data_IF_232143767098
#
_entry.id   IF_232143767098
#
_cell.length_a   1.000
_cell.length_b   1.000
_cell.length_c   1.000
_cell.angle_alpha   90.00
_cell.angle_beta   90.00
_cell.angle_gamma   90.00
#
_symmetry.space_group_name_H-M   'P 1'
#
loop_
_entity.id
_entity.type
_entity.pdbx_description
1 polymer ?
#
# COMPACT_ATOMS: atom_id res chain seq x y z
N UNK A 1 -18.05 15.33 -18.04
CA UNK A 1 -17.30 16.02 -19.35
C UNK A 1 -18.26 15.35 -20.75
N UNK A 2 -18.82 15.40 -20.73
CA UNK A 2 -19.51 15.65 -21.90
C UNK A 2 -18.55 15.29 -23.57
N UNK A 3 -17.49 16.37 -23.55
CA UNK A 3 -16.75 16.92 -24.51
C UNK A 3 -15.77 15.18 -24.61
N UNK A 4 -15.64 14.58 -23.39
CA UNK A 4 -14.76 13.96 -23.38
C UNK A 4 -14.89 12.29 -23.96
N UNK A 5 -16.64 12.36 -23.16
CA UNK A 5 -16.98 11.27 -23.74
C UNK A 5 -16.98 10.68 -25.00
N UNK A 6 -17.93 11.80 -25.75
CA UNK A 6 -17.84 12.31 -26.95
C UNK A 6 -16.88 12.35 -28.21
N UNK A 7 -15.12 12.31 -27.98
CA UNK A 7 -14.13 12.58 -28.23
C UNK A 7 -13.92 11.01 -28.86
N UNK A 8 -13.85 10.87 -30.45
CA UNK A 8 -13.64 9.88 -30.68
C UNK A 8 -12.15 9.54 -30.49
N UNK A 9 -10.97 10.34 -30.00
CA UNK A 9 -10.09 9.99 -29.85
C UNK A 9 -9.87 9.14 -28.48
N UNK A 10 -11.12 9.59 -27.51
CA UNK A 10 -10.99 9.43 -26.18
C UNK A 10 -12.12 7.82 -25.64
N UNK A 11 -12.75 7.59 -26.78
CA UNK A 11 -13.69 6.76 -26.79
C UNK A 11 -13.42 5.58 -26.26
N UNK A 12 -12.79 5.02 -26.55
CA UNK A 12 -11.79 3.17 -26.26
C UNK A 12 -10.63 3.59 -25.12
N UNK A 13 -10.38 2.84 -24.25
CA UNK A 13 -9.30 2.68 -23.63
C UNK A 13 -7.63 2.75 -24.54
N UNK A 14 -7.94 1.80 -25.52
CA UNK A 14 -6.71 1.50 -26.42
C UNK A 14 -6.44 3.21 -27.06
N UNK A 15 -7.79 3.83 -27.81
CA UNK A 15 -7.81 5.28 -28.36
C UNK A 15 -7.33 6.07 -27.01
N UNK A 16 -7.33 6.34 -25.57
CA UNK A 16 -7.15 6.89 -24.52
C UNK A 16 -5.46 6.97 -24.16
N UNK A 17 -5.27 5.59 -24.55
CA UNK A 17 -3.58 4.59 -24.25
C UNK A 17 -2.88 5.57 -25.37
N UNK A 18 -3.47 5.49 -26.49
CA UNK A 18 -2.76 5.96 -28.02
C UNK A 18 -2.62 7.83 -27.94
N UNK A 19 -3.55 8.32 -27.47
CA UNK A 19 -3.83 9.77 -27.71
C UNK A 19 -3.47 10.36 -25.86
N UNK A 20 -2.71 9.99 -25.08
CA UNK A 20 -2.33 9.96 -23.74
C UNK A 20 -2.05 11.28 -23.10
N UNK A 21 -1.12 11.52 -23.65
CA UNK A 21 -0.75 13.31 -23.73
C UNK A 21 -1.73 14.25 -23.63
N UNK A 22 -2.61 14.49 -24.88
CA UNK A 22 -3.40 15.10 -24.73
C UNK A 22 -4.47 14.98 -24.41
N UNK A 23 -4.63 13.37 -23.70
CA UNK A 23 -6.01 13.49 -22.80
C UNK A 23 -5.29 13.94 -21.18
N UNK A 24 -4.55 13.53 -21.02
CA UNK A 24 -3.88 14.30 -19.92
C UNK A 24 -3.30 15.76 -19.98
N UNK A 25 -3.59 16.61 -20.98
CA UNK A 25 -3.47 17.55 -20.89
C UNK A 25 -4.80 18.60 -20.71
N UNK A 26 -5.84 17.76 -20.89
CA UNK A 26 -6.97 18.21 -20.89
C UNK A 26 -7.69 17.81 -18.88
N UNK A 27 -7.23 17.01 -18.25
CA UNK A 27 -7.59 16.27 -17.75
C UNK A 27 -6.66 16.56 -16.51
N UNK A 28 -5.58 16.96 -16.89
CA UNK A 28 -4.33 17.34 -15.08
C UNK A 28 -5.04 18.88 -14.81
N UNK A 29 -5.23 19.53 -15.82
CA UNK A 29 -5.66 21.10 -14.83
C UNK A 29 -6.80 21.36 -14.01
N UNK A 30 -7.76 20.03 -14.45
CA UNK A 30 -9.34 20.00 -13.46
C UNK A 30 -8.42 19.19 -12.29
N UNK A 31 -7.65 17.77 -12.71
CA UNK A 31 -7.24 17.35 -11.15
C UNK A 31 -6.59 17.97 -10.12
N UNK A 32 -5.87 19.40 -10.62
CA UNK A 32 -5.37 20.45 -9.28
C UNK A 32 -6.38 21.01 -8.95
N UNK A 33 -7.68 21.39 -9.27
CA UNK A 33 -8.89 22.24 -8.73
C UNK A 33 -9.15 21.71 -7.31
N UNK A 34 -8.94 20.37 -7.10
CA UNK A 34 -8.81 20.11 -5.93
C UNK A 34 -8.24 19.09 -5.14
N UNK A 35 -7.98 19.09 -3.94
CA UNK A 35 -6.89 18.19 -2.77
C UNK A 35 -7.14 16.94 -3.35
N UNK A 36 -6.54 15.79 -3.14
CA UNK A 36 -6.40 14.29 -3.49
C UNK A 36 -7.51 13.60 -2.75
N UNK A 37 -7.79 14.22 -0.86
CA UNK A 37 -8.86 14.03 -0.42
C UNK A 37 -10.63 14.35 -0.77
N UNK A 38 -10.44 15.28 -1.86
CA UNK A 38 -11.96 15.81 -1.90
C UNK A 38 -12.25 14.79 -3.02
N UNK A 39 -11.09 14.53 -4.19
CA UNK A 39 -11.17 13.71 -5.13
C UNK A 39 -11.57 12.27 -4.82
N UNK A 40 -11.15 12.09 -3.94
CA UNK A 40 -11.11 10.59 -3.56
C UNK A 40 -12.40 10.39 -2.72
N UNK A 41 -13.22 11.27 -2.28
CA UNK A 41 -14.99 11.38 -1.95
C UNK A 41 -15.30 11.46 -3.06
N UNK A 42 -15.02 12.32 -4.36
CA UNK A 42 -16.35 12.06 -5.42
C UNK A 42 -15.75 10.97 -6.18
N UNK A 43 -14.87 10.50 -5.99
CA UNK A 43 -14.27 9.34 -6.89
C UNK A 43 -15.06 7.88 -6.16
N UNK A 44 -15.20 7.39 -5.12
CA UNK A 44 -15.56 6.80 -4.65
C UNK A 44 -17.33 6.88 -4.47
N UNK A 45 -18.13 8.08 -4.63
CA UNK A 45 -19.47 8.24 -4.73
C UNK A 45 -19.85 7.50 -5.96
N UNK A 46 -19.07 7.38 -7.16
CA UNK A 46 -18.96 7.40 -8.82
C UNK A 46 -18.55 6.14 -8.19
N UNK A 47 -18.26 4.77 -7.89
CA UNK A 47 -17.89 3.56 -8.06
C UNK A 47 -16.68 3.82 -8.58
N UNK A 48 -15.47 4.97 -8.61
CA UNK A 48 -14.38 4.70 -9.51
C UNK A 48 -12.91 4.89 -8.61
N UNK A 49 -11.96 3.31 -9.06
CA UNK A 49 -10.99 2.96 -8.22
C UNK A 49 -10.00 3.86 -8.40
N UNK A 50 -9.55 4.24 -6.92
CA UNK A 50 -9.01 5.69 -6.79
C UNK A 50 -7.79 5.64 -5.43
N UNK A 51 -6.99 5.66 -5.32
CA UNK A 51 -6.25 6.20 -4.24
C UNK A 51 -5.06 7.23 -3.81
N UNK A 52 -5.13 7.92 -2.67
CA UNK A 52 -4.01 8.24 -2.43
C UNK A 52 -2.38 7.92 -2.31
N UNK A 53 -1.48 8.66 -3.27
CA UNK A 53 -0.25 8.21 -2.96
C UNK A 53 0.04 8.99 -1.77
N UNK A 54 0.39 7.80 -0.63
CA UNK A 54 1.08 8.18 0.74
C UNK A 54 2.17 8.20 0.53
N UNK A 55 3.27 8.87 1.56
CA UNK A 55 4.38 8.40 2.00
C UNK A 55 4.67 7.56 2.86
N UNK A 56 5.79 7.24 3.42
CA UNK A 56 6.30 5.73 4.34
C UNK A 56 5.37 6.20 5.54
N UNK A 57 5.65 7.46 5.87
CA UNK A 57 5.18 7.77 7.81
C UNK A 57 3.71 7.52 7.71
N UNK A 58 2.81 8.33 6.44
CA UNK A 58 1.36 7.83 6.21
C UNK A 58 1.21 6.82 6.46
N UNK A 59 1.81 5.98 5.15
CA UNK A 59 0.88 4.58 5.17
C UNK A 59 1.71 3.57 6.19
N UNK A 60 2.14 3.81 6.83
CA UNK A 60 2.49 3.28 8.25
C UNK A 60 1.62 3.33 9.48
N UNK A 61 0.87 4.96 9.29
CA UNK A 61 -0.34 5.36 10.77
C UNK A 61 -1.40 4.98 10.24
N UNK A 62 -1.89 4.20 8.74
CA UNK A 62 -2.75 4.23 8.05
C UNK A 62 -3.86 2.88 9.51
N UNK A 63 -4.43 3.43 9.39
CA UNK A 63 -6.10 2.61 10.65
C UNK A 63 -5.70 0.73 9.39
N UNK A 64 -5.82 0.75 8.46
CA UNK A 64 -5.58 -1.01 7.96
C UNK A 64 -4.78 -1.42 8.07
N UNK A 65 -3.11 -0.68 8.48
CA UNK A 65 -2.30 -1.22 8.53
C UNK A 65 -2.02 -1.56 10.06
N UNK A 66 -2.56 -0.71 10.74
CA UNK A 66 -2.64 -1.15 12.54
C UNK A 66 -3.63 -2.51 12.76
N UNK A 67 -4.86 -2.47 12.16
CA UNK A 67 -5.57 -3.33 12.44
C UNK A 67 -5.47 -4.75 11.50
N UNK A 68 -4.42 -4.49 10.74
CA UNK A 68 -3.81 -5.67 9.66
C UNK A 68 -2.54 -6.10 10.69
N UNK A 69 -1.94 -5.81 11.88
CA UNK A 69 -0.78 -5.95 12.33
C UNK A 69 -0.09 -6.12 11.39
N UNK A 70 0.28 -4.98 10.82
CA UNK A 70 1.65 -5.31 9.18
C UNK A 70 2.82 -4.30 10.13
N UNK A 71 2.92 -3.33 11.47
CA UNK A 71 3.97 -3.31 12.07
C UNK A 71 4.20 -4.11 13.38
N UNK A 72 5.02 -4.44 13.36
CA UNK A 72 5.98 -5.69 14.23
C UNK A 72 6.34 -5.23 15.14
N UNK A 73 6.85 -5.90 16.88
CA UNK A 73 7.87 -5.28 17.70
C UNK A 73 8.88 -6.43 17.50
N UNK A 74 10.18 -6.08 17.63
CA UNK A 74 11.27 -7.34 18.01
C UNK A 74 12.25 -6.52 18.63
N UNK A 75 11.96 -6.81 20.29
CA UNK A 75 12.72 -5.77 20.49
C UNK A 75 12.65 -4.34 20.80
N UNK A 76 13.58 -3.98 20.76
CA UNK A 76 13.47 -2.45 20.41
C UNK A 76 12.79 -1.93 18.78
N UNK A 77 13.38 -2.69 18.08
CA UNK A 77 12.74 -2.04 16.73
C UNK A 77 11.54 -2.62 15.81
N UNK A 78 10.90 -1.85 14.91
CA UNK A 78 9.98 -2.09 14.99
C UNK A 78 9.76 -2.40 12.94
N UNK A 79 9.47 -3.95 12.47
CA UNK A 79 9.55 -4.06 11.64
C UNK A 79 8.07 -4.17 11.03
N UNK A 80 8.37 -4.59 9.74
CA UNK A 80 7.07 -5.11 9.11
C UNK A 80 6.64 -6.52 8.91
N UNK A 81 5.30 -6.71 9.34
CA UNK A 81 4.41 -7.37 9.87
C UNK A 81 4.25 -8.91 8.93
N UNK A 82 3.70 -9.90 9.18
CA UNK A 82 3.09 -11.31 8.03
C UNK A 82 2.54 -10.30 7.13
N UNK A 83 2.44 -10.53 5.94
CA UNK A 83 0.75 -9.98 4.94
C UNK A 83 0.26 -11.13 5.14
N UNK A 84 0.92 -12.44 5.03
CA UNK A 84 -0.10 -13.63 4.94
C UNK A 84 -1.25 -14.11 6.39
N UNK A 85 -2.23 -13.69 6.70
CA UNK A 85 -3.36 -14.03 7.66
C UNK A 85 -4.02 -15.42 7.59
N UNK A 86 -3.53 -16.16 8.34
CA UNK A 86 -4.31 -17.33 8.46
C UNK A 86 -5.35 -17.66 9.44
N UNK A 87 -6.57 -17.91 9.07
CA UNK A 87 -7.79 -18.36 10.64
C UNK A 87 -7.03 -18.96 11.87
N UNK A 88 -6.60 -20.08 10.81
CA UNK A 88 -5.98 -20.93 12.13
C UNK A 88 -4.57 -20.86 12.95
N UNK A 89 -4.08 -19.52 12.43
CA UNK A 89 -2.79 -19.33 13.22
C UNK A 89 -2.60 -17.82 13.72
N UNK A 90 -2.49 -17.79 15.08
CA UNK A 90 -2.20 -16.76 15.59
C UNK A 90 -1.00 -15.45 14.65
N UNK A 91 -1.55 -14.08 14.61
CA UNK A 91 -0.39 -13.39 14.02
C UNK A 91 0.17 -12.66 15.48
N UNK A 92 1.09 -12.64 16.04
CA UNK A 92 1.35 -12.23 17.13
C UNK A 92 2.47 -10.88 16.50
N UNK A 93 1.84 -9.72 17.09
CA UNK A 93 2.61 -8.22 17.18
C UNK A 93 4.19 -8.37 17.93
N UNK A 94 4.40 -8.98 18.92
CA UNK A 94 5.34 -9.10 19.48
C UNK A 94 6.47 -10.23 19.05
N UNK A 95 6.95 -10.24 18.41
CA UNK A 95 8.00 -11.03 17.96
C UNK A 95 9.39 -10.95 18.89
N UNK A 96 9.90 -12.27 18.07
CA UNK A 96 11.32 -11.96 19.80
C UNK A 96 12.74 -11.22 19.05
N UNK A 97 13.22 -10.69 19.71
CA UNK A 97 14.38 -10.20 19.21
C UNK A 97 15.09 -10.88 18.29
N UNK A 98 15.73 -9.95 17.89
CA UNK A 98 16.50 -10.35 16.73
C UNK A 98 17.99 -10.65 16.89
N UNK A 99 18.55 -12.22 16.66
CA UNK A 99 20.00 -12.72 17.76
C UNK A 99 21.23 -11.97 17.49
N UNK A 100 21.82 -12.36 18.47
CA UNK A 100 22.89 -11.43 18.58
C UNK A 100 24.17 -12.18 18.00
N UNK A 101 24.72 -11.77 17.17
CA UNK A 101 25.92 -12.62 16.74
C UNK A 101 26.56 -13.87 18.07
N UNK A 102 26.32 -15.40 17.46
CA UNK A 102 26.84 -16.33 18.14
C UNK A 102 25.72 -16.68 19.03
N UNK A 103 24.77 -15.80 19.46
CA UNK A 103 24.00 -16.04 20.45
C UNK A 103 23.53 -17.40 21.05
N UNK A 104 23.26 -18.01 19.77
CA UNK A 104 22.53 -19.79 19.44
C UNK A 104 23.24 -20.51 19.27
N UNK A 105 25.02 -20.29 18.82
CA UNK A 105 25.84 -21.41 18.92
C UNK A 105 26.20 -22.21 19.81
N UNK A 106 26.27 -21.86 21.09
CA UNK A 106 26.59 -23.46 22.15
C UNK A 106 25.21 -24.03 22.09
N UNK A 107 24.31 -23.74 22.14
CA UNK A 107 22.84 -24.57 22.06
C UNK A 107 22.70 -25.72 20.96
N UNK A 108 23.27 -24.94 19.83
CA UNK A 108 23.05 -25.59 18.31
C UNK A 108 24.14 -26.52 18.52
N UNK A 109 25.05 -26.58 19.16
CA UNK A 109 26.48 -27.55 18.93
C UNK A 109 25.59 -29.03 19.93
N UNK A 110 25.02 -28.49 21.03
CA UNK A 110 24.24 -29.60 21.99
C UNK A 110 23.33 -30.02 21.51
N UNK A 111 22.30 -29.44 20.39
CA UNK A 111 21.55 -30.35 20.15
C UNK A 111 22.07 -31.38 18.82
N UNK A 112 23.04 -31.01 18.07
CA UNK A 112 23.55 -31.62 17.04
C UNK A 112 24.69 -32.43 17.52
N UNK A 113 24.71 -32.83 18.91
CA UNK A 113 26.39 -33.48 19.56
C UNK A 113 27.07 -33.53 18.28
N UNK A 114 28.04 -32.32 18.55
CA UNK A 114 29.31 -31.80 17.78
C UNK A 114 29.96 -31.14 18.81
#
# INVERSE_FOLDING_TARGET
MPELENNEKFRTNELRLQNREEFRAITRPIMKTKTSKEWLVLFHAEGIPCAVVNNIKQACEMEQIKERNMLCKAGEYTLAGNPMKMSGYSDSINKKPVPKVGEHTEKIRREFSI
#
